data_IF_864906714783
#
_entry.id   IF_864906714783
#
_cell.length_a   1.000
_cell.length_b   1.000
_cell.length_c   1.000
_cell.angle_alpha   90.00
_cell.angle_beta   90.00
_cell.angle_gamma   90.00
#
_symmetry.space_group_name_H-M   'P 1'
#
loop_
_entity.id
_entity.type
_entity.pdbx_description
1 polymer ?
#
# COMPACT_ATOMS: atom_id res chain seq x y z
N UNK A 1 -15.42 -11.16 -2.13
CA UNK A 1 -14.73 -9.37 -1.79
C UNK A 1 -13.36 -9.93 -1.92
N UNK A 2 -12.57 -9.41 -3.04
CA UNK A 2 -10.93 -9.67 -3.19
C UNK A 2 -10.39 -8.53 -2.39
N UNK A 3 -10.42 -8.76 -1.71
CA UNK A 3 -9.51 -8.06 -0.32
C UNK A 3 -7.96 -7.78 -1.11
N UNK A 4 -7.62 -9.05 -1.73
CA UNK A 4 -5.85 -8.62 -2.27
C UNK A 4 -6.05 -7.72 -3.16
N UNK A 5 -7.26 -8.17 -4.42
CA UNK A 5 -7.11 -6.96 -5.55
C UNK A 5 -7.38 -5.43 -5.20
N UNK A 6 -8.00 -5.27 -3.74
CA UNK A 6 -8.27 -3.67 -3.19
C UNK A 6 -6.29 -3.45 -2.24
N UNK A 7 -5.83 -4.18 -2.32
CA UNK A 7 -4.87 -4.15 -1.64
C UNK A 7 -3.43 -3.94 -2.49
N UNK A 8 -3.68 -4.68 -3.97
CA UNK A 8 -2.71 -4.23 -5.20
C UNK A 8 -3.40 -2.79 -5.86
N UNK A 9 -4.48 -2.40 -5.99
CA UNK A 9 -4.86 -1.42 -6.24
C UNK A 9 -4.63 0.04 -5.14
N UNK A 10 -4.39 -0.31 -3.88
CA UNK A 10 -4.10 1.05 -2.70
C UNK A 10 -2.43 0.71 -3.03
N UNK A 11 -1.91 -0.20 -3.24
CA UNK A 11 -0.17 -0.41 -3.30
C UNK A 11 0.09 0.42 -4.58
N UNK A 12 -0.17 0.17 -5.73
CA UNK A 12 -0.55 1.18 -7.05
C UNK A 12 -0.17 2.14 -7.02
N UNK A 13 -1.54 2.55 -6.12
CA UNK A 13 -2.04 4.42 -6.28
C UNK A 13 -0.80 4.68 -5.18
N UNK A 14 -0.32 4.02 -4.24
CA UNK A 14 1.44 4.66 -3.47
C UNK A 14 2.26 4.93 -4.35
N UNK A 15 2.26 3.85 -5.30
CA UNK A 15 3.63 3.59 -6.22
C UNK A 15 3.62 5.05 -7.07
N UNK A 16 2.64 5.15 -7.22
CA UNK A 16 2.31 5.82 -8.78
C UNK A 16 1.78 7.66 -8.36
N UNK A 17 1.10 7.52 -6.93
CA UNK A 17 0.89 8.67 -6.96
C UNK A 17 1.65 9.36 -5.31
N UNK A 18 2.32 10.31 -5.17
CA UNK A 18 3.26 10.77 -4.37
C UNK A 18 2.29 11.78 -3.24
N UNK A 19 1.05 12.30 -3.30
CA UNK A 19 0.08 12.97 -2.62
C UNK A 19 -0.80 11.72 -2.19
N UNK A 20 -0.70 10.59 -2.46
CA UNK A 20 -1.55 9.46 -1.81
C UNK A 20 -0.58 8.67 -1.12
N UNK A 21 0.64 8.65 -1.73
CA UNK A 21 1.61 7.70 -0.49
C UNK A 21 1.82 8.85 0.97
N UNK A 22 1.76 10.30 0.79
CA UNK A 22 1.80 10.87 1.81
C UNK A 22 0.71 11.05 2.61
N UNK A 23 -0.58 11.34 1.97
CA UNK A 23 -2.04 10.87 2.40
C UNK A 23 -1.79 9.37 3.82
N UNK A 24 -1.57 8.21 2.95
CA UNK A 24 -1.78 7.03 3.18
C UNK A 24 -0.56 6.87 4.44
N UNK A 25 0.91 7.73 4.58
CA UNK A 25 1.74 7.35 5.92
C UNK A 25 1.28 8.57 7.17
N UNK A 26 0.19 9.39 6.59
CA UNK A 26 -0.52 10.64 7.55
C UNK A 26 -1.48 9.45 8.33
N UNK A 27 -2.49 9.35 7.15
CA UNK A 27 -3.68 8.92 7.61
C UNK A 27 -4.28 7.32 6.82
N UNK A 28 -3.70 6.25 7.12
CA UNK A 28 -4.23 5.11 5.80
C UNK A 28 -4.99 4.68 6.04
N UNK A 29 -6.09 4.65 7.10
CA UNK A 29 -8.00 4.43 6.72
C UNK A 29 -8.32 5.06 5.76
N UNK A 30 -8.20 6.87 6.02
CA UNK A 30 -8.71 7.34 5.29
C UNK A 30 -8.31 6.95 3.83
N UNK A 31 -6.86 7.06 3.57
CA UNK A 31 -6.18 6.90 2.70
C UNK A 31 -7.15 5.81 1.38
N UNK A 32 -7.41 4.57 2.24
CA UNK A 32 -7.90 3.65 1.60
C UNK A 32 -9.60 3.03 1.54
N UNK A 33 -10.17 4.16 2.69
CA UNK A 33 -11.59 4.96 2.25
C UNK A 33 -12.02 5.64 1.10
N UNK A 34 -11.11 6.17 0.86
CA UNK A 34 -10.91 7.64 -0.02
C UNK A 34 -11.00 6.72 -1.79
N UNK A 35 -10.16 5.65 -1.66
CA UNK A 35 -10.13 5.20 -2.79
C UNK A 35 -10.94 3.99 -3.48
N UNK A 36 -11.32 3.64 -1.70
CA UNK A 36 -12.50 2.33 -2.29
C UNK A 36 -13.67 3.28 -2.00
N UNK A 37 -14.23 3.91 -2.03
CA UNK A 37 -15.66 4.94 -1.73
C UNK A 37 -16.43 4.08 -0.98
N UNK A 38 -15.97 3.52 0.10
CA UNK A 38 -16.77 2.67 0.89
C UNK A 38 -15.97 2.67 2.65
N UNK A 39 -17.00 2.76 3.48
CA UNK A 39 -16.45 2.92 5.15
C UNK A 39 -16.43 1.51 5.37
N UNK A 40 -15.38 0.90 5.47
CA UNK A 40 -14.63 -0.50 5.57
C UNK A 40 -14.40 -0.47 7.50
N UNK A 41 -15.16 -1.60 8.31
CA UNK A 41 -14.92 -1.40 9.73
C UNK A 41 -13.57 -2.09 9.52
N UNK A 42 -13.13 -1.07 11.10
CA UNK A 42 -11.51 -1.21 11.63
C UNK A 42 -10.94 -2.59 11.29
N UNK A 43 -11.56 -3.92 11.76
CA UNK A 43 -11.32 -4.83 11.38
C UNK A 43 -11.07 -5.96 10.29
N UNK A 44 -11.94 -5.44 9.31
CA UNK A 44 -11.49 -5.01 7.73
C UNK A 44 -10.40 -4.48 7.62
N UNK A 45 -10.24 -2.90 7.58
CA UNK A 45 -9.10 -1.95 7.50
C UNK A 45 -7.78 -2.23 7.62
N UNK A 46 -7.68 -2.66 8.85
CA UNK A 46 -6.10 -2.87 9.50
C UNK A 46 -5.40 -4.01 8.91
N UNK A 47 -5.87 -5.00 8.88
CA UNK A 47 -5.26 -6.69 7.57
C UNK A 47 -4.80 -5.54 6.38
N UNK A 48 -6.06 -4.84 5.81
CA UNK A 48 -5.98 -4.21 4.43
C UNK A 48 -4.45 -3.20 4.66
N UNK A 49 -4.46 -1.98 5.35
CA UNK A 49 -3.35 -1.37 5.53
C UNK A 49 -1.91 -2.58 6.03
N UNK A 50 -1.71 -3.11 6.55
CA UNK A 50 -0.84 -3.88 6.86
C UNK A 50 -0.23 -4.56 6.05
N UNK A 51 -1.34 -5.14 5.41
CA UNK A 51 -0.88 -5.82 4.09
C UNK A 51 -0.41 -5.04 2.77
N UNK A 52 -0.85 -3.93 2.49
CA UNK A 52 -0.68 -2.41 1.94
C UNK A 52 0.92 -1.91 1.82
N UNK A 53 1.19 -1.89 3.80
CA UNK A 53 2.46 -1.66 3.72
C UNK A 53 3.57 -2.55 3.76
N UNK A 54 3.05 -3.81 4.25
CA UNK A 54 3.94 -4.67 4.06
C UNK A 54 4.53 -4.85 2.30
N UNK A 55 3.34 -5.32 1.69
CA UNK A 55 4.09 -5.07 0.23
C UNK A 55 4.89 -4.07 -0.34
N UNK A 56 4.50 -2.63 0.17
CA UNK A 56 5.28 -1.56 -0.41
C UNK A 56 6.74 -1.66 -0.15
N UNK A 57 6.64 -2.31 1.66
CA UNK A 57 7.99 -2.58 2.24
C UNK A 57 8.53 -3.28 1.96
N UNK A 58 8.24 -4.66 1.11
CA UNK A 58 8.80 -5.68 0.22
C UNK A 58 9.59 -5.31 -0.86
N UNK A 59 8.61 -4.50 -1.74
CA UNK A 59 8.85 -3.77 -2.77
C UNK A 59 10.28 -3.12 -2.87
N UNK A 60 9.84 -2.06 -1.99
CA UNK A 60 11.61 -1.49 -1.80
C UNK A 60 12.43 -2.19 -1.69
N UNK A 61 12.67 -3.31 -1.06
CA UNK A 61 13.86 -4.14 -0.39
C UNK A 61 14.24 -4.76 -1.62
N UNK A 62 13.36 -5.66 -1.89
CA UNK A 62 13.37 -6.03 -3.18
C UNK A 62 14.02 -5.10 -4.67
N UNK A 63 13.31 -4.20 -5.04
CA UNK A 63 14.22 -3.15 -5.66
C UNK A 63 15.89 -2.43 -5.46
N UNK A 64 15.89 -2.66 -3.82
CA UNK A 64 17.48 -2.10 -3.10
C UNK A 64 18.00 -3.11 -3.53
N UNK A 65 17.62 -4.31 -3.33
CA UNK A 65 18.45 -5.94 -3.28
C UNK A 65 18.59 -5.89 -4.85
N UNK A 66 17.88 -5.59 -6.17
CA UNK A 66 18.11 -5.48 -7.21
C UNK A 66 18.79 -5.12 -7.84
N UNK A 67 19.34 -3.78 -6.95
CA UNK A 67 20.34 -2.59 -7.69
C UNK A 67 21.90 -2.64 -6.80
N UNK A 68 21.57 -3.45 -5.77
CA UNK A 68 22.90 -4.27 -5.18
C UNK A 68 23.21 -5.25 -5.79
N UNK A 69 22.66 -6.44 -6.42
CA UNK A 69 22.95 -7.05 -7.43
C UNK A 69 23.16 -7.04 -8.83
N UNK A 70 23.27 -5.48 -9.37
CA UNK A 70 23.78 -5.36 -10.69
C UNK A 70 25.12 -4.46 -10.09
N UNK A 71 25.42 -4.07 -8.84
CA UNK A 71 26.43 -3.24 -8.56
C UNK A 71 27.67 -4.35 -8.39
N UNK A 72 27.65 -5.49 -8.07
CA UNK A 72 28.32 -6.66 -7.71
C UNK A 72 28.09 -7.89 -9.01
#
# INVERSE_FOLDING_TARGET
MDIKAKIEEVVDKIKSDKDFASKFSRDPVKAIESILGIDLPDDQINPLIEGVKAKVSLDKADDLLGQVKKLF
#
